data_IF_798466912948
#
_entry.id   IF_798466912948
#
_cell.length_a   1.000
_cell.length_b   1.000
_cell.length_c   1.000
_cell.angle_alpha   90.00
_cell.angle_beta   90.00
_cell.angle_gamma   90.00
#
_symmetry.space_group_name_H-M   'P 1'
#
loop_
_entity.id
_entity.type
_entity.pdbx_description
1 polymer ?
#
# COMPACT_ATOMS: atom_id res chain seq x y z
N UNK A 1 13.06 -12.75 4.54
CA UNK A 1 11.94 -13.57 3.83
C UNK A 1 10.87 -12.54 3.33
N UNK A 2 10.13 -13.43 2.55
CA UNK A 2 9.52 -12.52 1.23
C UNK A 2 7.99 -13.39 1.64
N UNK A 3 7.03 -12.23 2.07
CA UNK A 3 5.51 -12.82 1.85
C UNK A 3 4.71 -12.00 0.81
N UNK A 4 5.20 -11.58 -0.53
CA UNK A 4 4.52 -10.45 -1.68
C UNK A 4 3.28 -11.77 -2.28
N UNK A 5 2.50 -11.20 -2.75
CA UNK A 5 1.59 -11.85 -3.66
C UNK A 5 1.13 -10.91 -4.55
N UNK A 6 1.77 -11.04 -6.15
CA UNK A 6 1.43 -10.60 -7.04
C UNK A 6 0.15 -10.49 -7.47
N UNK A 7 -0.40 -9.41 -8.15
CA UNK A 7 -1.67 -8.84 -8.00
C UNK A 7 -2.98 -8.95 -7.14
N UNK A 8 -2.23 -9.05 -5.89
CA UNK A 8 -3.37 -8.88 -4.48
C UNK A 8 -3.36 -7.49 -4.21
N UNK A 9 -5.05 -7.20 -3.55
CA UNK A 9 -4.72 -5.51 -2.82
C UNK A 9 -4.43 -5.75 -1.46
N UNK A 10 -4.61 -4.68 -0.93
CA UNK A 10 -4.82 -5.02 0.46
C UNK A 10 -5.37 -4.85 1.09
N UNK A 11 -5.55 -6.24 2.05
CA UNK A 11 -6.83 -7.23 2.68
C UNK A 11 -6.80 -6.88 3.81
N UNK A 12 -7.53 -7.34 5.02
CA UNK A 12 -7.07 -7.77 6.24
C UNK A 12 -6.23 -9.07 6.11
N UNK A 13 -5.90 -9.34 7.21
CA UNK A 13 -4.79 -10.22 7.37
C UNK A 13 -3.65 -11.03 5.62
N UNK A 14 -3.07 -9.88 5.55
CA UNK A 14 -1.78 -9.87 4.25
C UNK A 14 -0.45 -10.54 4.92
N UNK A 15 -0.79 -10.43 6.72
CA UNK A 15 0.57 -11.09 7.23
C UNK A 15 0.17 -12.41 7.53
N UNK A 16 -0.63 -13.44 6.60
CA UNK A 16 -0.90 -14.79 7.16
C UNK A 16 0.59 -15.72 6.97
N UNK A 17 1.60 -14.86 6.50
CA UNK A 17 2.89 -15.52 5.99
C UNK A 17 3.68 -15.30 7.69
N UNK A 18 3.49 -14.70 8.66
CA UNK A 18 4.33 -14.10 9.65
C UNK A 18 3.28 -15.00 10.97
N UNK A 19 1.52 -15.18 10.55
CA UNK A 19 0.91 -16.48 11.12
C UNK A 19 1.41 -17.28 11.14
N UNK A 20 2.11 -17.91 9.62
CA UNK A 20 2.68 -19.33 9.71
C UNK A 20 4.01 -19.60 10.84
N UNK A 21 4.72 -18.37 10.65
CA UNK A 21 6.10 -18.15 11.35
C UNK A 21 6.09 -18.65 12.41
N UNK A 22 4.70 -18.00 12.88
CA UNK A 22 4.51 -18.07 14.61
C UNK A 22 4.34 -19.40 15.10
N UNK A 23 3.75 -20.29 14.21
CA UNK A 23 3.19 -21.64 14.60
C UNK A 23 4.59 -22.37 14.53
N UNK A 24 5.73 -21.84 13.82
CA UNK A 24 6.93 -22.67 13.57
C UNK A 24 7.86 -22.45 14.42
N UNK A 25 7.80 -20.74 15.20
CA UNK A 25 9.04 -21.06 16.08
C UNK A 25 8.84 -20.19 17.49
N UNK A 26 7.49 -20.67 17.40
CA UNK A 26 6.34 -19.96 18.96
C UNK A 26 6.72 -18.68 19.20
N UNK A 27 5.85 -18.03 20.46
CA UNK A 27 5.47 -16.53 20.33
C UNK A 27 6.82 -15.86 20.76
N UNK A 28 7.73 -16.21 21.41
CA UNK A 28 8.60 -15.44 22.24
C UNK A 28 9.90 -15.81 21.44
N UNK A 29 10.60 -16.68 20.33
CA UNK A 29 11.11 -17.12 19.26
C UNK A 29 11.12 -15.78 17.88
N UNK A 30 9.23 -16.02 17.66
CA UNK A 30 9.05 -15.03 16.64
C UNK A 30 9.33 -13.32 17.37
N UNK A 31 8.70 -12.62 18.62
CA UNK A 31 8.62 -12.03 18.61
C UNK A 31 9.97 -11.54 18.78
N UNK A 32 11.19 -11.78 19.43
CA UNK A 32 12.53 -11.61 19.51
C UNK A 32 12.92 -11.15 18.02
N UNK A 33 12.53 -12.38 17.04
CA UNK A 33 13.10 -12.08 15.67
C UNK A 33 12.00 -10.88 15.07
N UNK A 34 10.69 -10.43 15.68
CA UNK A 34 10.08 -9.26 14.79
C UNK A 34 10.56 -7.86 15.21
N UNK A 35 11.03 -8.04 16.51
CA UNK A 35 11.06 -6.82 17.73
C UNK A 35 12.86 -6.14 16.45
N UNK A 36 13.70 -6.99 15.92
CA UNK A 36 14.74 -6.77 15.04
C UNK A 36 14.92 -6.76 13.85
N UNK A 37 13.76 -7.18 13.43
CA UNK A 37 12.93 -6.72 11.43
C UNK A 37 12.88 -5.61 11.05
N UNK A 38 12.46 -5.78 9.83
CA UNK A 38 12.20 -4.57 9.25
C UNK A 38 11.74 -4.53 8.32
N UNK A 39 10.64 -4.15 7.91
CA UNK A 39 9.63 -4.66 7.24
C UNK A 39 8.93 -3.36 6.05
N UNK A 40 8.93 -3.93 4.85
CA UNK A 40 9.03 -3.36 3.39
C UNK A 40 7.73 -3.81 3.17
N UNK A 41 6.41 -2.68 2.90
CA UNK A 41 5.51 -2.98 2.29
C UNK A 41 5.41 -1.68 1.02
N UNK A 42 4.74 -2.36 0.08
CA UNK A 42 4.42 -1.92 -1.11
C UNK A 42 3.10 -2.26 -1.90
N UNK A 43 2.13 -1.24 -1.27
CA UNK A 43 1.20 -1.64 -1.50
C UNK A 43 -0.22 -0.54 -1.81
N UNK A 44 -1.28 -1.07 -2.59
CA UNK A 44 -2.01 0.15 -3.09
C UNK A 44 -2.13 0.09 -4.75
N UNK A 45 -1.29 -0.55 -5.23
CA UNK A 45 -0.97 -0.59 -7.37
C UNK A 45 -2.64 -1.60 -7.49
N UNK A 46 -2.20 -2.53 -7.10
CA UNK A 46 -3.03 -3.14 -7.72
C UNK A 46 -4.92 -3.16 -7.30
N UNK A 47 -5.04 -2.40 -5.85
CA UNK A 47 -6.32 -1.63 -5.48
C UNK A 47 -6.62 -0.65 -6.19
N UNK A 48 -6.00 0.28 -7.18
CA UNK A 48 -6.29 0.94 -8.08
C UNK A 48 -6.45 0.33 -8.82
N UNK A 49 -5.70 -0.11 -10.08
CA UNK A 49 -5.54 -0.60 -11.40
C UNK A 49 -6.45 -1.91 -11.52
N UNK A 50 -6.40 -2.73 -10.61
CA UNK A 50 -7.54 -3.56 -11.05
C UNK A 50 -8.93 -3.95 -11.13
N UNK A 51 -9.31 -2.81 -10.76
CA UNK A 51 -10.65 -2.29 -10.34
C UNK A 51 -11.22 -1.52 -11.65
N UNK A 52 -10.75 -0.95 -12.61
CA UNK A 52 -10.64 -0.44 -14.11
C UNK A 52 -10.20 -1.52 -14.97
N UNK A 53 -9.52 -3.13 -14.81
CA UNK A 53 -9.45 -3.50 -15.70
C UNK A 53 -10.74 -4.91 -15.55
N UNK A 54 -11.19 -4.95 -14.24
CA UNK A 54 -12.16 -5.73 -14.16
C UNK A 54 -13.46 -5.02 -14.35
N UNK A 55 -14.12 -5.42 -14.71
CA UNK A 55 -15.73 -4.50 -14.76
C UNK A 55 -16.36 -4.59 -13.16
N UNK A 56 -15.59 -3.76 -12.11
CA UNK A 56 -15.41 -3.78 -10.83
C UNK A 56 -16.72 -2.52 -10.37
N UNK A 57 -17.40 -3.15 -9.59
CA UNK A 57 -18.65 -2.17 -8.56
C UNK A 57 -17.99 -1.24 -7.73
N UNK A 58 -16.40 -1.40 -7.14
CA UNK A 58 -16.39 -0.56 -6.40
C UNK A 58 -16.33 1.06 -6.99
N UNK A 59 -15.80 0.99 -8.05
CA UNK A 59 -15.93 2.81 -8.27
C UNK A 59 -17.52 3.32 -8.46
N UNK A 60 -18.30 2.36 -8.61
CA UNK A 60 -19.61 3.02 -8.58
C UNK A 60 -21.11 2.98 -7.15
N UNK A 61 -19.59 2.27 -6.21
CA UNK A 61 -20.46 1.96 -4.91
C UNK A 61 -19.55 3.26 -4.19
N UNK A 62 -18.51 3.52 -4.14
CA UNK A 62 -17.61 4.26 -3.59
C UNK A 62 -17.08 5.67 -4.20
N UNK A 63 -16.84 6.77 -3.55
CA UNK A 63 -16.21 7.60 -3.88
C UNK A 63 -14.73 7.89 -4.09
N UNK A 64 -13.99 7.81 -4.54
CA UNK A 64 -12.02 7.60 -4.90
C UNK A 64 -11.54 7.71 -3.52
N UNK A 65 -12.84 9.03 -3.09
CA UNK A 65 -11.83 9.37 -1.57
C UNK A 65 -12.14 8.01 -0.21
N UNK A 66 -13.14 7.64 -0.53
CA UNK A 66 -13.89 6.81 0.41
C UNK A 66 -13.08 5.11 0.39
N UNK A 67 -12.52 5.12 -0.83
CA UNK A 67 -12.23 3.85 -1.55
C UNK A 67 -10.84 3.93 -0.98
N UNK A 68 -9.94 5.15 -0.77
CA UNK A 68 -8.72 4.85 -0.66
C UNK A 68 -8.35 5.29 0.70
N UNK A 69 -9.48 5.94 1.95
CA UNK A 69 -9.25 5.70 2.61
C UNK A 69 -9.50 4.10 3.56
N UNK A 70 -9.97 3.20 2.98
CA UNK A 70 -10.34 1.81 3.00
C UNK A 70 -8.93 1.29 2.83
N UNK A 71 -8.37 1.35 1.37
CA UNK A 71 -6.94 1.02 1.35
C UNK A 71 -5.81 1.31 2.21
N UNK A 72 -5.99 2.44 2.70
CA UNK A 72 -5.12 2.94 3.99
C UNK A 72 -5.49 2.00 5.37
N UNK A 73 -7.03 2.10 5.70
CA UNK A 73 -7.38 1.37 6.43
C UNK A 73 -6.49 -0.02 7.13
N UNK A 74 -6.77 -0.82 5.56
CA UNK A 74 -6.14 -1.91 5.65
C UNK A 74 -4.73 -2.17 5.57
N UNK A 75 -3.79 -1.19 5.24
CA UNK A 75 -2.06 -1.07 5.67
C UNK A 75 -1.98 -0.97 6.57
N UNK A 76 -2.91 0.38 7.18
CA UNK A 76 -2.91 0.61 8.89
C UNK A 76 -3.25 -0.99 9.85
N UNK A 77 -3.96 -1.49 9.11
CA UNK A 77 -4.41 -2.72 10.00
C UNK A 77 -3.07 -3.45 10.57
N UNK A 78 -2.65 -4.41 8.80
CA UNK A 78 -1.82 -4.71 8.84
C UNK A 78 -0.23 -4.44 9.67
N UNK A 79 -0.59 -3.13 9.98
CA UNK A 79 0.98 -2.64 10.72
C UNK A 79 0.98 -2.88 12.19
N UNK A 80 -0.31 -2.44 12.12
CA UNK A 80 -0.71 -2.93 13.57
C UNK A 80 -0.89 -4.10 14.26
N UNK A 81 -0.94 -5.14 13.53
CA UNK A 81 -1.09 -6.40 13.79
C UNK A 81 0.18 -7.39 13.99
N UNK A 82 0.98 -6.70 12.58
CA UNK A 82 2.30 -6.77 12.93
C UNK A 82 3.25 -6.45 14.34
N UNK A 83 2.79 -5.08 14.61
CA UNK A 83 3.29 -4.19 15.79
C UNK A 83 2.93 -5.23 17.27
N UNK A 84 1.70 -5.85 17.19
CA UNK A 84 1.24 -6.13 18.44
C UNK A 84 1.97 -8.02 18.20
N UNK A 85 2.75 -8.21 17.24
CA UNK A 85 3.35 -9.28 17.32
C UNK A 85 5.40 -9.07 17.83
N UNK A 86 5.22 -7.86 17.52
CA UNK A 86 6.71 -7.21 18.46
C UNK A 86 7.76 -6.59 17.02
N UNK A 87 6.67 -6.55 16.26
CA UNK A 87 7.11 -5.41 14.93
C UNK A 87 7.46 -4.12 15.36
N UNK A 88 8.78 -3.25 15.20
CA UNK A 88 8.86 -2.55 15.25
C UNK A 88 9.27 -1.10 14.40
N UNK A 89 9.62 -1.40 13.06
CA UNK A 89 10.65 -0.67 12.41
C UNK A 89 9.93 -1.18 10.94
N UNK A 90 9.78 0.07 10.37
CA UNK A 90 8.27 0.13 9.09
C UNK A 90 8.87 0.69 7.72
N UNK A 91 8.92 0.37 6.76
CA UNK A 91 9.68 0.63 5.50
C UNK A 91 8.43 0.87 4.11
N UNK A 92 7.31 1.98 3.87
CA UNK A 92 6.65 1.91 2.98
C UNK A 92 7.00 3.19 1.48
N UNK A 93 6.54 2.76 0.86
CA UNK A 93 6.12 3.35 -0.64
C UNK A 93 4.99 4.39 -0.69
N UNK A 94 5.56 5.72 -1.02
CA UNK A 94 4.64 6.18 -1.89
C UNK A 94 4.50 5.37 -3.45
N UNK A 95 2.74 5.39 -3.49
CA UNK A 95 2.53 4.52 -5.14
C UNK A 95 3.30 5.50 -6.20
N UNK A 96 3.53 4.63 -7.03
CA UNK A 96 4.05 5.00 -8.54
C UNK A 96 3.39 6.16 -9.31
N UNK A 97 3.34 7.40 -10.25
CA UNK A 97 2.42 7.77 -11.22
C UNK A 97 1.53 7.15 -11.74
N UNK A 98 0.32 5.83 -11.37
CA UNK A 98 -0.20 5.24 -11.74
C UNK A 98 -0.91 4.91 -13.28
N UNK A 99 -0.92 6.33 -13.74
CA UNK A 99 -1.22 6.64 -14.83
C UNK A 99 -0.82 6.46 -16.03
N UNK A 100 0.57 6.75 -15.82
CA UNK A 100 1.46 7.31 -16.74
C UNK A 100 2.21 5.42 -17.53
N UNK A 101 2.57 4.02 -16.66
CA UNK A 101 2.93 3.40 -17.07
C UNK A 101 2.73 2.67 -18.30
N UNK A 102 3.24 1.85 -19.37
CA UNK A 102 2.59 2.08 -20.64
C UNK A 102 1.34 0.82 -20.34
N UNK A 103 1.27 0.06 -19.61
CA UNK A 103 -0.21 -0.69 -19.67
C UNK A 103 -1.12 0.31 -19.18
N UNK A 104 -1.38 1.53 -18.15
CA UNK A 104 -2.39 2.47 -18.16
C UNK A 104 -2.80 3.09 -19.46
N UNK A 105 -1.67 3.73 -20.03
CA UNK A 105 -1.73 4.51 -21.04
C UNK A 105 -2.29 3.31 -22.41
N UNK A 106 -2.27 2.07 -22.32
CA UNK A 106 -2.74 0.91 -23.13
C UNK A 106 -4.23 1.16 -22.86
N UNK A 107 -4.47 0.76 -21.87
CA UNK A 107 -5.92 0.87 -21.06
C UNK A 107 -6.90 2.17 -21.46
N UNK A 108 -6.53 2.61 -22.26
CA UNK A 108 -7.18 4.01 -22.70
C UNK A 108 -8.42 4.56 -22.13
N UNK A 109 -8.85 4.71 -20.78
CA UNK A 109 -9.54 4.31 -20.31
C UNK A 109 -10.42 6.23 -20.43
N UNK A 110 -9.75 7.16 -20.06
CA UNK A 110 -9.96 8.19 -20.60
C UNK A 110 -8.65 9.43 -20.39
N UNK A 111 -8.46 9.87 -21.63
CA UNK A 111 -7.40 11.13 -21.35
C UNK A 111 -7.55 11.89 -21.70
N UNK A 112 -7.99 13.27 -20.60
CA UNK A 112 -8.74 14.76 -20.90
C UNK A 112 -7.60 15.60 -21.27
N UNK A 113 -6.79 15.56 -21.33
CA UNK A 113 -5.61 16.65 -21.23
C UNK A 113 -4.43 16.31 -22.30
N UNK A 114 -4.77 15.76 -23.13
CA UNK A 114 -3.08 15.12 -24.22
C UNK A 114 -2.04 14.31 -23.72
N UNK A 115 -1.88 14.24 -22.42
CA UNK A 115 -0.94 13.77 -21.90
C UNK A 115 -0.30 12.10 -22.15
N UNK A 116 -1.77 11.51 -22.42
CA UNK A 116 -1.91 9.58 -22.66
C UNK A 116 -1.76 9.43 -21.23
N UNK A 117 -1.37 9.90 -19.98
CA UNK A 117 -1.67 9.37 -18.80
C UNK A 117 -3.33 9.00 -18.48
N UNK A 118 -3.95 7.82 -17.71
CA UNK A 118 -4.81 7.31 -17.22
C UNK A 118 -5.37 8.65 -16.01
N UNK A 119 -6.28 9.92 -16.16
CA UNK A 119 -5.96 10.82 -15.01
C UNK A 119 -7.03 10.42 -13.94
N UNK A 120 -8.21 9.09 -14.05
CA UNK A 120 -8.78 8.90 -13.03
C UNK A 120 -8.20 7.91 -11.67
N UNK A 121 -6.84 7.05 -12.51
CA UNK A 121 -6.32 5.99 -11.02
C UNK A 121 -4.95 6.86 -10.91
N UNK A 122 -4.40 8.14 -11.77
CA UNK A 122 -3.23 9.23 -11.36
C UNK A 122 -4.15 10.09 -10.05
N UNK A 123 -5.66 10.48 -9.69
CA UNK A 123 -6.26 10.82 -8.60
C UNK A 123 -6.46 9.69 -8.02
N UNK A 124 -6.62 8.58 -7.98
CA UNK A 124 -6.44 7.65 -6.64
C UNK A 124 -5.00 7.36 -6.04
N UNK A 125 -4.10 7.25 -6.97
CA UNK A 125 -2.50 7.82 -6.47
C UNK A 125 -2.26 8.79 -5.91
N UNK A 126 -2.61 9.79 -5.87
CA UNK A 126 -2.83 11.61 -5.63
C UNK A 126 -3.01 11.20 -4.06
N UNK A 127 -4.26 11.17 -3.79
CA UNK A 127 -5.39 10.99 -3.14
C UNK A 127 -4.30 9.49 -1.77
N UNK A 128 -3.92 8.15 -2.41
CA UNK A 128 -3.22 7.40 -1.21
C UNK A 128 -1.99 8.51 -0.72
N UNK A 129 -1.43 8.69 -1.63
CA UNK A 129 0.11 9.55 -1.43
C UNK A 129 0.19 10.70 -0.91
N UNK A 130 -1.09 11.32 -0.51
CA UNK A 130 -1.71 12.49 0.48
C UNK A 130 -2.11 12.12 1.35
N UNK A 131 -2.28 10.84 1.67
CA UNK A 131 -3.10 9.84 3.02
C UNK A 131 -2.19 9.10 4.02
N UNK A 132 -1.13 8.30 3.15
CA UNK A 132 -0.79 7.46 4.00
C UNK A 132 -0.05 8.14 4.94
N UNK A 133 1.01 9.31 4.48
CA UNK A 133 2.15 9.47 5.90
C UNK A 133 1.22 10.04 6.75
N UNK A 134 0.21 10.84 6.88
CA UNK A 134 -0.85 11.19 7.30
C UNK A 134 -1.30 10.23 8.67
N UNK A 135 -1.79 9.20 8.18
CA UNK A 135 -1.97 7.84 8.43
C UNK A 135 -0.93 7.25 9.80
N UNK A 136 0.15 7.62 9.12
CA UNK A 136 1.71 6.58 9.59
C UNK A 136 2.02 7.49 10.93
N UNK A 137 1.60 8.77 10.71
CA UNK A 137 2.25 10.03 11.89
C UNK A 137 1.31 9.60 12.75
N UNK A 138 -0.53 9.30 12.81
CA UNK A 138 -1.13 8.99 13.69
C UNK A 138 -0.39 7.81 14.49
N UNK A 139 -0.22 6.57 13.37
CA UNK A 139 0.22 5.45 13.95
C UNK A 139 1.79 6.05 15.33
N UNK A 140 2.49 6.86 14.86
CA UNK A 140 3.33 7.24 15.47
C UNK A 140 3.16 7.46 16.91
N UNK A 141 2.12 8.68 17.09
CA UNK A 141 1.51 8.85 18.13
C UNK A 141 0.81 7.88 19.35
N UNK A 142 0.53 6.92 18.41
CA UNK A 142 -0.22 5.97 19.27
C UNK A 142 0.56 4.33 19.72
N UNK A 143 1.81 4.40 19.17
CA UNK A 143 2.43 3.26 19.31
C UNK A 143 4.08 3.07 19.86
N UNK A 144 4.14 3.38 21.27
CA UNK A 144 5.67 3.13 21.60
C UNK A 144 6.58 2.35 21.10
N UNK A 145 7.75 2.97 20.32
CA UNK A 145 8.63 2.55 19.37
C UNK A 145 8.58 2.33 18.46
N UNK A 146 7.24 2.26 17.73
CA UNK A 146 6.90 2.38 16.43
C UNK A 146 7.89 3.29 15.63
N UNK A 147 8.37 2.66 14.33
CA UNK A 147 9.13 3.88 13.55
C UNK A 147 8.78 3.48 12.09
N UNK A 148 8.93 4.18 11.30
CA UNK A 148 8.69 4.23 10.06
C UNK A 148 9.45 5.10 8.91
N UNK A 149 10.01 4.86 7.65
CA UNK A 149 10.48 5.64 7.11
C UNK A 149 9.50 5.11 5.73
N UNK A 150 9.60 6.56 4.47
CA UNK A 150 8.06 6.67 3.32
C UNK A 150 9.52 6.68 2.61
N UNK A 151 9.61 5.89 1.17
CA UNK A 151 10.25 6.31 -0.04
C UNK A 151 9.57 6.79 -0.95
N UNK A 152 9.85 7.67 -1.61
CA UNK A 152 9.21 8.53 -2.47
C UNK A 152 9.11 8.02 -3.75
N UNK A 153 8.88 7.24 -4.06
CA UNK A 153 8.60 6.56 -5.42
C UNK A 153 7.96 7.25 -6.64
N UNK A 154 6.73 8.15 -6.28
CA UNK A 154 6.09 9.21 -7.26
C UNK A 154 7.59 9.60 -7.46
N UNK A 155 8.09 10.33 -6.98
CA UNK A 155 8.58 11.53 -7.19
C UNK A 155 9.84 10.84 -7.93
N UNK A 156 10.49 9.70 -7.65
CA UNK A 156 11.71 9.09 -8.29
C UNK A 156 10.92 8.37 -9.40
N UNK A 157 9.71 7.58 -9.90
CA UNK A 157 9.53 7.96 -11.18
C UNK A 157 8.71 8.50 -12.24
N UNK A 158 8.88 9.82 -11.97
CA UNK A 158 8.30 10.95 -12.30
C UNK A 158 9.08 11.10 -13.66
N UNK A 159 9.80 11.38 -13.23
CA UNK A 159 11.23 11.44 -14.61
C UNK A 159 11.29 10.32 -15.80
N UNK A 160 11.04 8.94 -15.25
CA UNK A 160 11.32 7.94 -15.89
C UNK A 160 9.87 7.75 -16.90
N UNK A 161 8.69 8.36 -16.44
CA UNK A 161 7.14 8.46 -17.33
C UNK A 161 6.79 9.49 -17.53
N UNK A 162 7.77 10.46 -17.54
CA UNK A 162 7.58 11.67 -18.49
C UNK A 162 7.90 11.96 -19.54
#
# INVERSE_FOLDING_TARGET
>A
MNFVSGGAGALAGTNQGLKQLRQKLGASELKALLSTAVYMFSIGYNDYLIPFITNSTVFPSYSKKEYVKMVIGNITSVIQEIYNMGGRKFGLSKLLPLGCPPISRALKIVSSDGSGCMEEITVLAKLHNRALPQALKELKSQLKGYTYSIFDAYTAADAIFE
#
